data_IF_183644239092
#
_entry.id   IF_183644239092
#
_cell.length_a   1.000
_cell.length_b   1.000
_cell.length_c   1.000
_cell.angle_alpha   90.00
_cell.angle_beta   90.00
_cell.angle_gamma   90.00
#
_symmetry.space_group_name_H-M   'P 1'
#
loop_
_entity.id
_entity.type
_entity.pdbx_description
1 polymer ?
#
# COMPACT_ATOMS: atom_id res chain seq x y z
N UNK A 1 -7.91 -30.00 4.54
CA UNK A 1 -7.81 -28.72 3.48
C UNK A 1 -7.09 -27.91 3.64
N UNK A 2 -5.52 -27.49 3.66
CA UNK A 2 -4.97 -26.53 3.85
C UNK A 2 -5.16 -25.08 2.83
N UNK A 3 -5.88 -24.54 3.36
CA UNK A 3 -6.47 -23.18 2.79
C UNK A 3 -5.34 -22.64 2.53
N UNK A 4 -4.49 -22.05 1.44
CA UNK A 4 -3.88 -21.70 1.13
C UNK A 4 -4.00 -20.14 1.18
N UNK A 5 -3.04 -19.47 1.97
CA UNK A 5 -3.23 -18.20 2.05
C UNK A 5 -2.56 -17.17 0.89
N UNK A 6 -4.02 -16.39 0.53
CA UNK A 6 -3.56 -15.11 -0.37
C UNK A 6 -1.98 -14.47 -0.62
N UNK A 7 -1.90 -14.61 -1.87
CA UNK A 7 -0.98 -13.78 -2.17
C UNK A 7 -0.40 -12.60 -1.13
N UNK A 8 -1.54 -11.61 -1.08
CA UNK A 8 -1.97 -10.64 -0.41
C UNK A 8 -1.86 -10.47 1.10
N UNK A 9 -1.58 -11.57 1.57
CA UNK A 9 -1.62 -12.21 2.88
C UNK A 9 -0.14 -12.51 3.16
N UNK A 10 0.10 -13.58 2.28
CA UNK A 10 1.38 -13.55 2.34
C UNK A 10 2.92 -12.74 2.12
N UNK A 11 2.57 -11.45 1.65
CA UNK A 11 3.19 -10.54 1.70
C UNK A 11 3.04 -9.56 3.04
N UNK A 12 1.85 -9.54 3.67
CA UNK A 12 1.74 -8.64 4.65
C UNK A 12 2.39 -9.52 6.02
N UNK A 13 2.01 -10.82 6.20
CA UNK A 13 2.79 -11.62 6.82
C UNK A 13 4.66 -11.85 6.85
N UNK A 14 5.39 -11.44 5.57
CA UNK A 14 6.62 -11.41 5.43
C UNK A 14 7.09 -9.62 5.71
N UNK A 15 6.28 -8.65 5.71
CA UNK A 15 6.13 -7.59 5.91
C UNK A 15 6.37 -7.46 7.61
N UNK A 16 5.44 -8.21 8.14
CA UNK A 16 5.28 -8.13 9.58
C UNK A 16 6.67 -9.45 10.72
N UNK A 17 7.45 -10.00 9.82
CA UNK A 17 7.89 -11.27 10.02
C UNK A 17 9.45 -10.80 10.73
N UNK A 18 9.81 -11.41 12.36
CA UNK A 18 10.46 -10.58 12.91
C UNK A 18 10.88 -9.06 13.17
N UNK A 19 9.39 -8.63 12.94
CA UNK A 19 9.24 -7.47 13.40
C UNK A 19 8.89 -7.12 15.17
N UNK A 20 9.27 -6.49 16.07
CA UNK A 20 8.78 -6.57 17.50
C UNK A 20 7.68 -5.54 17.74
N UNK A 21 7.63 -4.60 16.89
CA UNK A 21 6.61 -3.77 17.22
C UNK A 21 6.92 -2.92 15.63
N UNK A 22 5.57 -1.98 15.60
CA UNK A 22 4.34 -2.78 15.84
C UNK A 22 3.59 -3.94 15.31
N UNK A 23 2.93 -4.80 15.42
CA UNK A 23 2.27 -5.63 14.80
C UNK A 23 1.00 -5.27 13.93
N UNK A 24 0.27 -5.98 13.24
CA UNK A 24 -0.98 -5.04 12.18
C UNK A 24 -1.73 -4.90 12.52
N UNK A 25 -1.86 -5.84 14.10
CA UNK A 25 -3.40 -5.03 14.53
C UNK A 25 -3.14 -3.65 15.14
N UNK A 26 -1.93 -3.82 15.52
CA UNK A 26 -1.36 -1.80 16.45
C UNK A 26 -1.55 -1.04 15.20
N UNK A 27 -0.81 -1.20 14.01
CA UNK A 27 -1.21 -0.71 12.74
C UNK A 27 -2.15 -0.32 12.42
N UNK A 28 -3.62 -1.50 12.37
CA UNK A 28 -4.91 -0.68 12.35
C UNK A 28 -5.21 -0.22 13.08
N UNK A 29 -5.30 -0.47 14.49
CA UNK A 29 -4.81 0.71 15.55
C UNK A 29 -4.84 1.99 15.54
N UNK A 30 -3.79 2.45 15.11
CA UNK A 30 -2.98 3.39 14.55
C UNK A 30 -3.79 3.80 13.14
N UNK A 31 -4.22 3.07 12.49
CA UNK A 31 -5.22 3.80 11.51
C UNK A 31 -6.33 4.51 11.34
N UNK A 32 -7.01 3.47 12.64
CA UNK A 32 -8.37 4.08 12.50
C UNK A 32 -8.36 5.16 13.81
N UNK A 33 -7.35 5.37 14.68
CA UNK A 33 -7.27 6.55 15.73
C UNK A 33 -7.09 7.78 15.00
N UNK A 34 -5.81 7.64 13.79
CA UNK A 34 -5.40 9.31 13.27
C UNK A 34 -6.54 9.95 12.48
N UNK A 35 -7.52 8.50 11.59
CA UNK A 35 -7.99 9.02 10.95
C UNK A 35 -10.00 8.98 11.32
N UNK A 36 -10.08 8.47 12.44
CA UNK A 36 -11.70 8.10 12.43
C UNK A 36 -12.29 7.73 11.38
N UNK A 37 -11.68 6.60 11.29
CA UNK A 37 -12.01 5.42 9.97
C UNK A 37 -12.81 4.48 10.79
N UNK A 38 -14.16 4.36 10.36
CA UNK A 38 -15.15 3.12 11.09
C UNK A 38 -14.60 1.22 10.44
N UNK A 39 -13.74 1.38 9.91
CA UNK A 39 -13.49 -0.09 9.02
C UNK A 39 -11.81 0.62 8.34
N UNK A 40 -11.49 -0.34 8.62
CA UNK A 40 -9.54 -0.55 8.02
C UNK A 40 -9.39 -1.78 7.37
N UNK A 41 -8.72 -1.83 6.46
CA UNK A 41 -8.32 -3.23 5.34
C UNK A 41 -7.29 -2.92 4.88
N UNK A 42 -6.38 -3.85 4.84
CA UNK A 42 -5.65 -4.18 4.16
C UNK A 42 -5.57 -3.87 2.43
N UNK A 43 -4.76 -3.33 1.98
CA UNK A 43 -4.59 -3.55 0.07
C UNK A 43 -4.74 -4.75 0.25
N UNK A 44 -5.47 -4.83 -1.63
CA UNK A 44 -5.60 -6.32 -2.36
C UNK A 44 -4.41 -6.53 -2.84
N UNK A 45 -3.62 -5.60 -3.27
CA UNK A 45 -1.98 -5.47 -3.57
C UNK A 45 -0.60 -4.76 -2.98
N UNK A 46 -0.55 -5.58 -1.75
CA UNK A 46 0.27 -5.04 -0.30
C UNK A 46 2.10 -4.70 -1.45
N UNK A 47 2.52 -3.96 -1.03
CA UNK A 47 3.96 -3.72 -1.35
C UNK A 47 4.87 -4.41 0.10
N UNK A 48 5.96 -4.96 -0.57
CA UNK A 48 6.92 -5.49 0.00
C UNK A 48 7.86 -5.01 1.08
N UNK A 49 8.00 -3.54 1.08
CA UNK A 49 8.50 -3.05 2.53
C UNK A 49 7.13 -2.04 3.00
N UNK A 50 6.16 -2.13 2.76
CA UNK A 50 4.80 -1.27 3.62
C UNK A 50 3.75 -1.75 4.25
N UNK A 51 3.50 -1.89 4.51
CA UNK A 51 1.98 -2.18 5.09
C UNK A 51 1.20 -1.04 5.04
N UNK A 52 -0.03 -1.26 4.09
CA UNK A 52 -0.89 0.00 3.79
C UNK A 52 -2.12 -0.70 3.43
N UNK A 53 -3.32 0.10 4.05
CA UNK A 53 -3.90 -0.06 4.86
C UNK A 53 -5.63 1.22 3.94
N UNK A 54 -6.56 0.72 3.73
CA UNK A 54 -7.69 1.81 3.42
C UNK A 54 -8.48 2.14 4.42
N UNK A 55 -8.85 2.92 5.08
CA UNK A 55 -9.24 3.99 6.41
C UNK A 55 -10.71 4.40 5.43
N UNK A 56 -11.80 3.74 5.57
CA UNK A 56 -13.31 3.95 5.22
C UNK A 56 -13.85 4.06 6.22
N UNK A 57 -15.38 5.35 6.17
CA UNK A 57 -16.42 5.43 6.80
C UNK A 57 -15.65 6.03 8.16
N UNK A 58 -15.56 7.62 7.23
CA UNK A 58 -15.05 9.01 8.10
C UNK A 58 -16.71 9.59 8.63
N UNK A 59 -16.51 9.48 9.77
CA UNK A 59 -17.93 11.04 9.47
C UNK A 59 -18.08 12.39 8.79
N UNK A 60 -18.64 12.47 7.93
CA UNK A 60 -18.88 13.65 7.25
C UNK A 60 -18.39 13.77 5.44
N UNK A 61 -18.21 14.20 4.58
CA UNK A 61 -18.30 14.24 3.23
C UNK A 61 -16.84 13.98 2.90
N UNK A 62 -15.56 13.31 3.82
CA UNK A 62 -14.63 12.45 3.35
C UNK A 62 -14.61 11.69 2.47
N UNK A 63 -13.56 11.67 1.94
CA UNK A 63 -12.73 10.52 1.24
C UNK A 63 -12.15 9.72 1.66
N UNK A 64 -12.42 8.59 1.19
CA UNK A 64 -11.44 7.36 1.39
C UNK A 64 -9.99 8.01 1.42
N UNK A 65 -9.19 7.15 2.41
CA UNK A 65 -7.82 7.36 3.11
C UNK A 65 -7.11 6.20 2.73
N UNK A 66 -5.67 6.19 1.88
CA UNK A 66 -4.87 5.04 2.01
C UNK A 66 -4.06 5.45 3.44
N UNK A 67 -3.67 4.65 4.17
CA UNK A 67 -2.10 4.58 5.03
C UNK A 67 -1.57 3.58 5.16
N UNK A 68 -0.18 3.84 5.07
CA UNK A 68 0.78 3.31 4.79
C UNK A 68 1.93 3.48 5.65
N UNK A 69 2.52 2.17 6.11
CA UNK A 69 3.13 2.30 7.11
C UNK A 69 4.55 1.87 6.29
N UNK A 70 5.52 2.35 6.03
CA UNK A 70 6.66 2.31 5.21
C UNK A 70 8.13 1.97 6.23
N UNK A 71 9.10 1.04 5.63
CA UNK A 71 10.31 0.84 5.97
C UNK A 71 11.26 2.42 6.31
N UNK A 72 12.13 2.61 6.89
CA UNK A 72 13.05 3.50 6.59
C UNK A 72 13.59 3.68 5.42
N UNK A 73 14.38 2.67 5.18
CA UNK A 73 14.54 2.39 3.66
C UNK A 73 14.31 2.65 2.19
N UNK A 74 12.48 2.59 2.50
CA UNK A 74 11.23 2.81 1.52
C UNK A 74 10.78 4.11 1.57
N UNK A 75 10.94 4.93 2.37
CA UNK A 75 10.43 6.05 2.77
C UNK A 75 9.98 7.14 0.83
N UNK A 76 9.16 7.57 0.97
CA UNK A 76 8.59 8.29 -0.35
C UNK A 76 9.54 9.24 -0.59
N UNK A 77 10.14 9.83 -1.55
CA UNK A 77 11.17 11.02 -2.33
C UNK A 77 10.07 11.83 -2.35
N UNK A 78 10.09 13.19 -1.52
CA UNK A 78 9.01 14.36 -1.59
C UNK A 78 9.49 15.07 -2.70
N UNK A 79 10.62 15.92 -3.27
CA UNK A 79 10.72 15.75 -4.34
C UNK A 79 10.30 15.18 -5.48
N UNK A 80 10.34 14.17 -5.93
CA UNK A 80 10.13 13.23 -6.67
C UNK A 80 8.14 13.19 -6.89
N UNK A 81 7.86 13.47 -5.84
CA UNK A 81 6.29 12.94 -5.27
C UNK A 81 5.85 14.14 -5.86
N UNK A 82 6.79 15.45 -5.94
CA UNK A 82 6.07 16.60 -6.19
C UNK A 82 6.36 16.69 -7.71
N UNK A 83 7.22 16.41 -8.45
CA UNK A 83 8.11 16.29 -9.90
C UNK A 83 6.57 15.59 -10.66
N UNK A 84 6.24 14.08 -10.04
CA UNK A 84 5.11 13.54 -10.57
C UNK A 84 4.12 14.22 -10.86
N UNK A 85 3.93 14.49 -9.94
CA UNK A 85 2.54 15.84 -9.66
C UNK A 85 2.63 16.66 -10.87
N UNK A 86 3.56 17.55 -10.52
CA UNK A 86 3.76 18.58 -11.40
C UNK A 86 3.50 18.14 -12.96
N UNK A 87 3.91 16.99 -13.28
CA UNK A 87 3.85 16.23 -14.98
C UNK A 87 2.64 15.44 -15.02
N UNK A 88 1.80 14.72 -14.11
CA UNK A 88 0.57 13.81 -14.39
C UNK A 88 -0.62 14.31 -13.40
N UNK A 89 -0.50 15.74 -12.86
CA UNK A 89 -1.62 16.20 -12.15
C UNK A 89 -2.52 15.36 -11.30
N UNK A 90 -3.25 15.09 -11.33
CA UNK A 90 -4.34 14.28 -10.21
C UNK A 90 -4.72 13.11 -10.15
N UNK A 91 -3.69 12.12 -11.30
CA UNK A 91 -3.41 11.29 -11.45
C UNK A 91 -2.32 10.84 -10.11
N UNK A 92 -1.19 12.05 -9.86
CA UNK A 92 -0.64 11.30 -8.69
C UNK A 92 -1.06 11.93 -7.66
N UNK A 93 -1.69 11.00 -6.29
CA UNK A 93 -2.23 11.33 -5.07
C UNK A 93 -1.29 12.15 -4.22
N UNK A 94 -1.79 13.63 -3.65
CA UNK A 94 -0.90 14.25 -2.10
C UNK A 94 -0.59 12.96 -1.57
N UNK A 95 0.90 13.12 -1.27
CA UNK A 95 1.35 12.51 0.16
C UNK A 95 1.55 13.44 1.54
N UNK A 96 1.03 13.15 2.40
CA UNK A 96 1.06 13.59 3.65
C UNK A 96 2.17 12.44 4.99
N UNK A 97 3.45 13.28 5.30
CA UNK A 97 4.08 12.38 6.30
C UNK A 97 3.61 12.69 7.85
N UNK A 98 3.37 11.94 8.83
CA UNK A 98 2.84 11.88 9.97
C UNK A 98 3.93 11.43 10.80
N UNK A 99 4.97 11.58 10.71
CA UNK A 99 6.36 11.12 11.98
C UNK A 99 6.34 9.55 11.75
N UNK A 100 7.31 9.11 12.70
CA UNK A 100 7.22 7.62 12.85
C UNK A 100 6.32 6.56 14.15
N UNK A 101 5.94 5.81 13.57
CA UNK A 101 5.49 4.93 15.12
C UNK A 101 6.01 5.30 15.81
N UNK A 102 5.58 5.71 16.93
CA UNK A 102 6.15 5.55 18.55
C UNK A 102 6.60 4.06 19.01
N UNK A 103 7.73 3.49 19.13
CA UNK A 103 8.72 2.49 19.88
C UNK A 103 8.53 1.65 18.82
N UNK A 104 8.61 1.66 17.60
CA UNK A 104 8.61 0.73 16.65
C UNK A 104 9.82 -0.11 16.81
N UNK A 105 10.33 -0.94 16.00
CA UNK A 105 11.26 -2.16 16.09
C UNK A 105 11.27 -2.97 14.57
N UNK A 106 11.77 -2.95 13.41
CA UNK A 106 12.43 -1.28 13.07
C UNK A 106 11.26 -0.65 13.04
N UNK A 107 12.02 0.75 12.88
CA UNK A 107 11.21 2.58 12.51
C UNK A 107 10.57 1.91 11.83
N UNK A 108 9.51 2.53 11.78
CA UNK A 108 8.49 2.73 10.61
C UNK A 108 7.85 4.12 10.29
N UNK A 109 7.93 4.53 8.97
CA UNK A 109 7.45 5.82 8.89
C UNK A 109 5.56 5.80 8.25
N UNK A 110 5.13 7.10 8.61
CA UNK A 110 3.49 6.56 8.49
C UNK A 110 3.36 7.69 7.32
N UNK A 111 2.49 7.55 6.67
CA UNK A 111 1.91 8.28 5.17
C UNK A 111 0.42 8.35 4.88
N UNK A 112 -0.16 9.29 4.34
CA UNK A 112 -1.71 9.26 4.18
C UNK A 112 -1.67 10.14 2.79
N UNK A 113 -2.55 9.26 1.65
CA UNK A 113 -2.93 9.79 0.19
C UNK A 113 -4.08 9.66 0.30
N UNK A 114 -5.07 10.55 -0.85
CA UNK A 114 -6.11 10.60 -0.75
C UNK A 114 -6.16 9.01 -1.63
N UNK A 115 -7.58 8.11 -1.40
CA UNK A 115 -7.53 7.27 -1.63
C UNK A 115 -8.37 7.14 -3.56
N UNK A 116 -7.53 7.22 -4.46
CA UNK A 116 -8.08 7.06 -6.31
C UNK A 116 -8.64 6.07 -6.24
N UNK A 117 -9.70 5.86 -6.55
CA UNK A 117 -10.62 5.28 -7.30
C UNK A 117 -9.80 4.51 -8.64
N UNK A 118 -10.08 3.46 -8.79
CA UNK A 118 -9.59 2.87 -9.95
C UNK A 118 -9.27 1.41 -9.59
N UNK A 119 -9.20 0.38 -10.81
CA UNK A 119 -8.86 -0.70 -10.72
C UNK A 119 -7.18 -0.85 -10.81
N UNK A 120 -6.44 -1.61 -10.24
CA UNK A 120 -4.89 -1.61 -10.95
C UNK A 120 -4.49 -2.37 -11.77
N UNK A 121 -3.38 -1.71 -12.77
CA UNK A 121 -3.51 -2.67 -14.01
C UNK A 121 -3.33 -4.02 -14.14
N UNK A 122 -2.92 -4.55 -13.03
CA UNK A 122 -2.52 -6.05 -12.79
C UNK A 122 -4.25 -6.88 -12.56
N UNK A 123 -4.72 -6.00 -12.00
CA UNK A 123 -6.41 -6.81 -11.39
C UNK A 123 -7.10 -6.82 -13.27
N UNK A 124 -6.79 -5.62 -13.65
CA UNK A 124 -7.46 -5.86 -15.15
C UNK A 124 -6.98 -5.96 -16.40
N UNK A 125 -5.59 -6.37 -16.26
CA UNK A 125 -4.67 -7.80 -16.77
C UNK A 125 -4.98 -9.16 -17.06
N UNK A 126 -5.06 -9.31 -15.24
CA UNK A 126 -5.38 -11.21 -14.59
C UNK A 126 -7.03 -10.94 -15.65
N UNK A 127 -7.78 -9.97 -15.66
CA UNK A 127 -9.14 -10.73 -16.49
C UNK A 127 -9.14 -10.71 -17.60
N UNK A 128 -7.65 -10.68 -18.38
CA UNK A 128 -7.93 -10.79 -19.93
C UNK A 128 -7.46 -11.86 -20.78
N UNK A 129 -6.74 -12.50 -19.66
CA UNK A 129 -5.59 -13.19 -20.89
C UNK A 129 -5.70 -14.90 -20.30
N UNK A 130 -5.86 -16.30 -21.37
CA UNK A 130 -4.72 -17.08 -21.80
C UNK A 130 -3.39 -16.51 -22.42
N UNK A 131 -2.69 -16.25 -21.95
CA UNK A 131 -1.61 -15.40 -22.09
C UNK A 131 -0.68 -16.18 -23.19
N UNK A 132 -0.76 -15.62 -24.35
CA UNK A 132 -0.05 -16.34 -25.17
C UNK A 132 1.65 -15.44 -24.92
N UNK A 133 2.64 -16.93 -25.29
CA UNK A 133 3.66 -16.83 -24.94
C UNK A 133 4.69 -15.28 -25.17
N UNK A 134 4.04 -14.54 -25.41
CA UNK A 134 5.30 -13.05 -25.95
C UNK A 134 4.43 -12.08 -24.90
N UNK A 135 2.87 -12.42 -24.65
CA UNK A 135 2.36 -11.68 -23.08
C UNK A 135 2.81 -11.96 -22.00
N UNK A 136 3.05 -13.53 -21.71
CA UNK A 136 3.60 -13.87 -20.89
C UNK A 136 5.49 -12.94 -20.68
N UNK A 137 6.24 -13.30 -21.32
CA UNK A 137 7.24 -12.57 -21.78
C UNK A 137 7.32 -10.78 -21.46
N UNK A 138 6.15 -10.10 -21.69
CA UNK A 138 6.15 -9.08 -21.66
C UNK A 138 5.73 -8.67 -19.98
N UNK A 139 4.47 -9.35 -19.31
CA UNK A 139 3.92 -9.58 -18.03
C UNK A 139 5.38 -9.83 -17.46
N UNK A 140 6.09 -10.65 -17.25
CA UNK A 140 7.68 -11.15 -16.66
C UNK A 140 8.51 -9.75 -16.58
N UNK A 141 8.35 -9.38 -18.00
CA UNK A 141 9.26 -8.04 -17.89
C UNK A 141 8.41 -6.89 -17.40
N UNK A 142 7.30 -6.80 -17.26
CA UNK A 142 6.85 -5.72 -16.56
C UNK A 142 7.03 -5.57 -14.83
N UNK A 143 6.76 -6.73 -14.35
CA UNK A 143 6.71 -7.33 -12.83
C UNK A 143 7.84 -7.04 -12.41
N UNK A 144 9.26 -7.46 -13.64
CA UNK A 144 10.91 -7.11 -13.36
C UNK A 144 11.31 -5.68 -13.01
N UNK A 145 10.18 -4.91 -14.12
CA UNK A 145 10.24 -3.63 -13.78
C UNK A 145 9.31 -2.51 -12.91
N UNK A 146 9.07 -3.08 -12.40
CA UNK A 146 8.07 -2.45 -11.07
C UNK A 146 9.03 -2.86 -9.77
N UNK A 147 9.75 -3.98 -9.86
CA UNK A 147 9.85 -4.15 -8.31
C UNK A 147 11.67 -3.81 -7.85
N UNK A 148 11.58 -2.56 -9.09
CA UNK A 148 12.99 -1.79 -8.62
C UNK A 148 13.13 -0.64 -7.87
#
# INVERSE_FOLDING_TARGET
>A
MIQQSSWAQQATDRFFRGRKSPSRMQCDEIAQSVFGASTVRPVDSPGSTSYTVICNGRLGPQEDVILSFRESGAMLDEEMVKLAREIHGDLVPESTYHGNVEGADPPLSIYSMPYLRGSSCIEVLAFQVEMDPDQEAKHRVFVKHLAR
#
